data_IF_972204792568
#
_entry.id   IF_972204792568
#
_cell.length_a   1.000
_cell.length_b   1.000
_cell.length_c   1.000
_cell.angle_alpha   90.00
_cell.angle_beta   90.00
_cell.angle_gamma   90.00
#
_symmetry.space_group_name_H-M   'P 1'
#
loop_
_entity.id
_entity.type
_entity.pdbx_description
1 polymer ?
#
# COMPACT_ATOMS: atom_id res chain seq x y z
N UNK A 1 -2.17 18.98 -18.33
CA UNK A 1 -0.95 18.58 -18.87
C UNK A 1 -0.85 17.31 -18.91
N UNK A 2 -0.08 15.98 -19.77
CA UNK A 2 0.61 15.25 -19.37
C UNK A 2 1.85 14.64 -18.84
N UNK A 3 1.51 14.30 -17.97
CA UNK A 3 2.51 13.95 -16.73
C UNK A 3 3.46 13.29 -17.66
N UNK A 4 5.09 13.70 -17.87
CA UNK A 4 6.01 12.92 -18.56
C UNK A 4 5.63 11.78 -18.01
N UNK A 5 6.25 10.55 -18.79
CA UNK A 5 6.67 9.26 -18.36
C UNK A 5 7.64 9.57 -17.31
N UNK A 6 7.37 8.95 -15.81
CA UNK A 6 8.70 9.18 -14.89
C UNK A 6 9.43 7.91 -15.42
N UNK A 7 10.26 7.90 -15.63
CA UNK A 7 11.14 7.25 -15.87
C UNK A 7 11.93 6.73 -14.26
N UNK A 8 11.27 5.96 -13.39
CA UNK A 8 11.37 5.46 -12.17
C UNK A 8 12.83 4.10 -12.42
N UNK A 9 13.91 4.41 -12.33
CA UNK A 9 15.05 3.87 -12.82
C UNK A 9 15.76 3.33 -11.33
N UNK A 10 14.26 2.80 -10.57
CA UNK A 10 14.73 1.74 -9.71
C UNK A 10 14.93 0.85 -9.62
N UNK A 11 15.91 -0.16 -9.19
CA UNK A 11 15.93 -1.58 -9.78
C UNK A 11 15.99 -2.21 -8.27
N UNK A 12 15.04 -2.47 -7.59
CA UNK A 12 15.18 -3.60 -6.38
C UNK A 12 15.33 -4.61 -6.12
N UNK A 13 15.89 -5.36 -7.00
CA UNK A 13 17.10 -6.51 -7.21
C UNK A 13 18.15 -6.49 -7.46
N UNK A 14 18.97 -5.26 -8.19
CA UNK A 14 20.15 -5.08 -8.06
C UNK A 14 20.71 -3.75 -6.99
N UNK A 15 19.97 -2.65 -6.56
CA UNK A 15 19.96 -1.42 -5.59
C UNK A 15 20.48 -2.16 -4.44
N UNK A 16 21.27 -1.80 -3.64
CA UNK A 16 21.36 -1.90 -2.48
C UNK A 16 20.20 -1.58 -1.30
N UNK A 17 20.06 -2.73 -0.17
CA UNK A 17 18.53 -1.76 0.13
C UNK A 17 19.01 -0.43 1.14
N UNK A 18 18.80 0.48 1.13
CA UNK A 18 18.90 2.09 1.83
C UNK A 18 19.00 1.81 3.22
N UNK A 19 20.22 2.32 3.96
CA UNK A 19 20.49 2.72 4.97
C UNK A 19 18.99 3.72 5.76
N UNK A 20 18.89 3.57 6.68
CA UNK A 20 18.16 4.39 7.70
C UNK A 20 18.48 5.63 7.42
N UNK A 21 19.54 6.09 7.45
CA UNK A 21 20.59 7.34 7.52
C UNK A 21 20.34 7.80 6.21
N UNK A 22 20.29 7.10 5.33
CA UNK A 22 19.80 7.71 3.46
C UNK A 22 18.23 8.01 3.53
N UNK A 23 17.57 6.73 4.12
CA UNK A 23 15.67 7.09 4.19
C UNK A 23 15.60 8.22 4.41
N UNK A 24 16.16 8.91 5.71
CA UNK A 24 15.53 9.81 6.43
C UNK A 24 15.85 11.22 5.50
N UNK A 25 16.93 11.18 5.14
CA UNK A 25 17.82 12.54 4.58
C UNK A 25 17.19 12.31 3.14
N UNK A 26 16.53 11.46 2.26
CA UNK A 26 15.82 11.26 1.43
C UNK A 26 14.07 12.23 1.45
N UNK A 27 13.57 10.89 2.90
CA UNK A 27 12.24 11.85 3.29
C UNK A 27 12.87 13.30 3.48
N UNK A 28 13.44 13.90 4.19
CA UNK A 28 13.88 15.38 4.78
C UNK A 28 13.35 16.39 3.35
N UNK A 29 13.95 15.85 2.10
CA UNK A 29 14.69 16.33 0.99
C UNK A 29 13.13 16.06 0.60
N UNK A 30 12.56 15.19 0.30
CA UNK A 30 10.78 15.12 -0.40
C UNK A 30 10.04 16.08 0.46
N UNK A 31 10.34 16.37 1.97
CA UNK A 31 9.25 17.04 2.63
C UNK A 31 9.76 18.41 2.50
N UNK A 32 11.20 18.78 2.16
CA UNK A 32 11.41 20.46 1.86
C UNK A 32 10.62 20.73 0.60
N UNK A 33 10.71 19.74 -0.78
CA UNK A 33 10.06 19.92 -2.03
C UNK A 33 8.79 19.98 -2.02
N UNK A 34 7.66 19.01 -1.06
CA UNK A 34 6.70 19.22 -0.76
C UNK A 34 6.09 20.80 -0.14
N UNK A 35 7.40 21.48 0.54
CA UNK A 35 7.12 22.60 1.26
C UNK A 35 7.30 23.67 0.14
N UNK A 36 7.87 23.53 -0.55
CA UNK A 36 8.22 24.67 -1.88
C UNK A 36 7.06 24.47 -3.03
N UNK A 37 6.44 23.45 -2.59
CA UNK A 37 5.22 22.97 -4.16
C UNK A 37 3.94 23.68 -3.59
N UNK A 38 2.73 24.35 -4.26
CA UNK A 38 1.59 24.48 -3.86
C UNK A 38 1.10 23.23 -3.79
N UNK A 39 0.29 22.81 -2.74
CA UNK A 39 -0.45 21.64 -2.72
C UNK A 39 -1.19 21.19 -4.05
N UNK A 40 -1.09 20.13 -4.64
CA UNK A 40 -1.26 19.69 -5.70
C UNK A 40 -3.47 19.53 -5.02
N UNK A 41 -3.87 20.15 -5.74
CA UNK A 41 -5.77 19.82 -5.37
C UNK A 41 -5.57 18.56 -5.42
N UNK A 42 -6.30 17.77 -4.34
CA UNK A 42 -6.64 16.36 -4.12
C UNK A 42 -7.52 16.55 -5.11
N UNK A 43 -7.82 15.66 -6.18
CA UNK A 43 -8.80 15.35 -7.56
C UNK A 43 -10.20 15.09 -6.89
N UNK A 44 -10.16 14.28 -5.20
CA UNK A 44 -11.57 14.01 -4.86
C UNK A 44 -12.05 15.13 -4.23
N UNK A 45 -13.34 15.14 -5.20
CA UNK A 45 -14.81 16.05 -4.73
C UNK A 45 -15.05 15.81 -3.68
N UNK A 46 -15.16 16.23 -2.91
CA UNK A 46 -15.99 16.03 -1.40
C UNK A 46 -17.07 15.31 -1.05
N UNK A 47 -17.60 14.23 -0.86
CA UNK A 47 -18.86 13.26 -1.14
C UNK A 47 -19.71 14.10 -0.45
N UNK A 48 -20.82 14.10 -1.30
CA UNK A 48 -22.16 15.10 -1.27
C UNK A 48 -22.71 13.66 0.03
N UNK A 49 -23.33 13.98 0.96
CA UNK A 49 -23.85 13.21 1.84
C UNK A 49 -25.53 13.54 1.93
N UNK A 50 -26.28 12.90 2.14
CA UNK A 50 -27.95 13.09 1.85
C UNK A 50 -27.87 13.44 3.76
N UNK A 51 -28.91 14.69 3.69
CA UNK A 51 -29.26 14.97 4.97
C UNK A 51 -29.19 14.37 5.88
N UNK A 52 -29.60 13.09 5.60
CA UNK A 52 -29.58 12.29 6.86
C UNK A 52 -28.17 11.57 7.41
N UNK A 53 -27.92 11.12 6.38
CA UNK A 53 -26.36 11.00 6.26
C UNK A 53 -24.98 11.89 7.36
N UNK A 54 -25.28 12.79 6.87
CA UNK A 54 -25.17 14.10 7.48
C UNK A 54 -25.08 14.17 8.67
N UNK A 55 -26.73 13.78 9.28
CA UNK A 55 -26.65 14.42 10.56
C UNK A 55 -26.03 12.78 11.70
N UNK A 56 -26.35 11.52 10.92
CA UNK A 56 -25.69 10.31 11.51
C UNK A 56 -24.18 11.05 11.83
N UNK A 57 -23.65 11.50 10.73
CA UNK A 57 -21.92 11.41 11.16
C UNK A 57 -21.66 12.52 11.60
N UNK A 58 -22.65 13.66 11.88
CA UNK A 58 -22.20 14.78 13.09
C UNK A 58 -22.44 14.05 14.48
N UNK A 59 -23.67 13.15 14.36
CA UNK A 59 -23.67 12.52 15.81
C UNK A 59 -22.54 11.84 16.46
N UNK A 60 -22.26 10.82 15.20
CA UNK A 60 -21.12 9.82 15.36
C UNK A 60 -19.69 10.69 15.66
N UNK A 61 -19.69 12.01 15.53
CA UNK A 61 -18.40 12.76 15.49
C UNK A 61 -18.47 13.30 16.61
N UNK A 62 -19.76 13.43 17.19
CA UNK A 62 -20.00 13.63 18.94
C UNK A 62 -20.02 12.83 19.91
N UNK A 63 -19.41 11.40 19.17
CA UNK A 63 -19.87 10.17 19.97
C UNK A 63 -21.06 9.87 20.79
N UNK A 64 -21.84 10.40 20.29
CA UNK A 64 -23.42 10.35 20.93
C UNK A 64 -23.82 8.76 20.09
N UNK A 65 -24.16 8.43 21.43
CA UNK A 65 -24.59 6.63 20.92
C UNK A 65 -26.13 7.04 20.73
N UNK A 66 -27.00 5.93 19.39
CA UNK A 66 -28.23 5.53 18.90
C UNK A 66 -29.18 5.22 20.05
N UNK A 67 -29.63 5.71 20.34
CA UNK A 67 -31.48 5.73 20.91
C UNK A 67 -31.66 3.72 20.96
N UNK A 68 -31.83 3.51 21.84
CA UNK A 68 -32.10 1.97 21.83
C UNK A 68 -33.40 2.05 21.36
N UNK A 69 -33.91 0.97 20.69
CA UNK A 69 -34.96 0.83 19.90
C UNK A 69 -36.18 0.33 21.19
N UNK A 70 -37.06 0.90 21.64
CA UNK A 70 -37.95 0.22 22.77
C UNK A 70 -38.65 -0.73 22.01
N UNK A 71 -38.63 -1.72 22.84
CA UNK A 71 -39.57 -2.91 22.59
C UNK A 71 -40.11 -3.01 23.58
N UNK A 72 -40.52 -2.43 24.88
CA UNK A 72 -41.48 -2.57 25.38
C UNK A 72 -42.78 -2.80 24.89
N UNK A 73 -43.64 -2.32 23.99
CA UNK A 73 -44.56 -2.59 23.12
C UNK A 73 -44.73 -4.36 22.85
N UNK A 74 -43.79 -4.90 22.69
CA UNK A 74 -43.81 -6.04 22.65
C UNK A 74 -43.62 -7.13 23.40
N UNK A 75 -43.86 -6.96 24.78
CA UNK A 75 -43.82 -7.46 26.22
C UNK A 75 -44.79 -7.76 26.66
N UNK A 76 -44.98 -8.56 27.35
CA UNK A 76 -46.37 -9.05 27.47
C UNK A 76 -47.29 -7.82 28.69
N UNK A 77 -48.37 -7.79 28.42
CA UNK A 77 -48.80 -7.25 29.53
C UNK A 77 -48.82 -7.18 31.06
N UNK A 78 -49.01 -6.62 32.25
CA UNK A 78 -48.40 -6.68 32.92
C UNK A 78 -50.07 -7.28 33.77
N UNK A 79 -50.12 -8.04 34.55
CA UNK A 79 -52.00 -8.88 34.89
C UNK A 79 -52.68 -7.52 35.41
N UNK A 80 -51.98 -6.12 36.22
CA UNK A 80 -52.28 -5.27 36.79
C UNK A 80 -52.39 -4.27 36.14
N UNK A 81 -52.76 -4.47 34.17
CA UNK A 81 -53.08 -3.23 33.63
C UNK A 81 -54.03 -3.30 33.59
N UNK A 82 -54.89 -2.21 33.09
CA UNK A 82 -56.12 -1.54 32.97
C UNK A 82 -56.44 -2.45 31.62
N UNK A 83 -57.74 -2.71 31.58
CA UNK A 83 -58.20 -4.00 30.37
C UNK A 83 -58.17 -3.12 28.90
N UNK A 84 -58.20 -1.99 29.00
CA UNK A 84 -58.17 -0.93 27.60
C UNK A 84 -56.96 -0.88 27.04
N UNK A 85 -55.76 -1.09 27.79
CA UNK A 85 -54.61 -1.27 27.07
C UNK A 85 -53.52 -2.36 27.17
N UNK A 86 -54.20 -3.12 28.57
CA UNK A 86 -54.12 -4.73 28.33
C UNK A 86 -54.29 -5.78 27.18
N UNK A 87 -55.86 -5.22 26.67
CA UNK A 87 -56.00 -6.12 25.95
C UNK A 87 -55.44 -6.19 24.39
N UNK A 88 -55.30 -4.71 23.88
CA UNK A 88 -54.41 -4.70 22.54
C UNK A 88 -53.05 -5.47 22.45
N UNK A 89 -52.76 -5.10 23.68
CA UNK A 89 -50.97 -5.89 23.85
C UNK A 89 -50.92 -7.05 24.39
N UNK A 90 -51.86 -7.48 24.74
CA UNK A 90 -52.06 -9.06 24.52
C UNK A 90 -52.33 -9.72 23.15
N UNK A 91 -53.44 -9.01 22.66
CA UNK A 91 -53.43 -9.39 21.37
C UNK A 91 -52.60 -9.74 20.12
N UNK A 92 -52.00 -8.29 19.98
CA UNK A 92 -50.21 -8.34 19.65
C UNK A 92 -49.46 -9.70 20.16
N UNK A 93 -49.26 -9.87 21.22
CA UNK A 93 -48.17 -10.17 22.00
C UNK A 93 -48.81 -12.01 21.12
N UNK A 94 -50.21 -12.33 21.53
CA UNK A 94 -50.53 -13.73 21.08
C UNK A 94 -50.09 -13.67 19.17
N UNK A 95 -50.67 -12.76 18.38
CA UNK A 95 -50.17 -13.01 17.20
C UNK A 95 -48.64 -13.37 16.65
N UNK A 96 -48.05 -12.72 17.49
CA UNK A 96 -46.83 -12.99 17.61
C UNK A 96 -45.96 -14.14 17.80
N UNK A 97 -46.52 -14.54 19.15
CA UNK A 97 -46.27 -15.52 19.69
C UNK A 97 -47.23 -17.59 18.39
N UNK A 98 -47.82 -16.60 17.68
CA UNK A 98 -48.54 -17.75 17.02
C UNK A 98 -47.58 -18.02 15.92
N UNK A 99 -47.30 -16.82 15.28
CA UNK A 99 -46.41 -16.68 14.32
C UNK A 99 -45.09 -17.05 14.38
N UNK A 100 -44.31 -17.31 15.54
CA UNK A 100 -43.18 -17.95 16.14
C UNK A 100 -43.25 -19.57 16.30
N UNK A 101 -44.80 -19.92 16.73
CA UNK A 101 -44.57 -21.09 16.74
C UNK A 101 -44.91 -21.94 15.16
N UNK A 102 -45.52 -21.13 14.19
CA UNK A 102 -45.66 -21.59 12.85
C UNK A 102 -44.14 -21.70 12.27
N UNK A 103 -43.38 -20.47 12.85
CA UNK A 103 -41.99 -20.36 11.95
C UNK A 103 -41.30 -21.93 13.15
N UNK A 104 -40.98 -22.09 13.91
CA UNK A 104 -40.76 -22.98 14.76
C UNK A 104 -40.93 -23.98 13.97
N UNK A 105 -42.10 -24.80 13.59
CA UNK A 105 -42.77 -25.99 13.06
C UNK A 105 -41.97 -25.95 11.80
N UNK A 106 -41.71 -24.82 10.87
CA UNK A 106 -40.70 -24.59 9.34
C UNK A 106 -39.45 -25.22 9.89
N UNK A 107 -38.81 -24.73 10.87
CA UNK A 107 -37.31 -24.55 11.26
C UNK A 107 -37.41 -26.02 12.11
N UNK A 108 -38.27 -27.16 12.53
CA UNK A 108 -38.08 -28.31 12.58
C UNK A 108 -37.79 -29.24 11.36
N UNK A 109 -39.09 -28.81 10.46
CA UNK A 109 -39.07 -29.15 9.27
C UNK A 109 -38.08 -29.02 8.84
N UNK A 110 -37.48 -27.77 7.91
CA UNK A 110 -36.67 -27.60 7.37
C UNK A 110 -35.39 -27.24 7.30
N UNK A 111 -35.19 -26.27 8.86
CA UNK A 111 -33.99 -25.89 9.13
C UNK A 111 -32.46 -26.48 8.94
N UNK A 112 -32.54 -27.93 9.31
CA UNK A 112 -31.41 -28.54 9.11
C UNK A 112 -31.30 -28.35 7.60
N UNK A 113 -31.91 -28.77 6.40
CA UNK A 113 -31.77 -28.94 5.49
C UNK A 113 -31.32 -27.82 4.58
N UNK A 114 -31.99 -26.67 5.06
CA UNK A 114 -31.85 -25.12 4.88
C UNK A 114 -30.28 -24.51 5.27
N UNK A 115 -29.88 -25.12 6.28
CA UNK A 115 -28.52 -25.30 6.91
C UNK A 115 -27.51 -25.92 5.95
N UNK A 116 -27.81 -26.52 5.88
CA UNK A 116 -26.74 -27.95 4.67
C UNK A 116 -26.36 -27.28 3.85
N UNK A 117 -27.12 -26.47 2.95
CA UNK A 117 -27.60 -26.37 1.54
C UNK A 117 -26.72 -24.78 2.17
N UNK A 118 -27.15 -24.01 2.95
CA UNK A 118 -26.62 -22.54 3.13
C UNK A 118 -24.92 -22.95 3.17
N UNK A 119 -24.38 -24.09 3.73
CA UNK A 119 -23.11 -24.38 3.89
C UNK A 119 -22.44 -24.76 2.76
N UNK A 120 -22.78 -25.50 1.84
CA UNK A 120 -22.55 -25.55 0.60
C UNK A 120 -22.13 -24.83 -0.30
N UNK A 121 -23.13 -23.73 0.04
CA UNK A 121 -23.26 -22.88 -1.02
C UNK A 121 -21.56 -21.80 -0.17
N UNK A 122 -21.75 -21.27 1.38
CA UNK A 122 -20.45 -20.86 1.52
C UNK A 122 -19.17 -22.12 1.19
N UNK A 123 -19.28 -22.88 1.21
CA UNK A 123 -18.18 -24.04 0.43
C UNK A 123 -17.26 -24.06 -0.97
N UNK A 124 -18.74 -23.73 -1.51
CA UNK A 124 -18.38 -23.21 -2.89
C UNK A 124 -18.31 -22.14 -2.95
N UNK A 125 -18.33 -20.97 -2.63
CA UNK A 125 -17.62 -19.24 -2.38
C UNK A 125 -16.03 -19.64 -1.80
N UNK A 126 -15.94 -20.06 -0.89
CA UNK A 126 -14.94 -20.04 -0.59
C UNK A 126 -13.72 -20.90 -1.23
N UNK A 127 -13.97 -21.97 -2.06
CA UNK A 127 -13.05 -22.45 -3.03
C UNK A 127 -13.05 -21.58 -4.32
N UNK A 128 -14.16 -20.68 -4.43
CA UNK A 128 -13.44 -19.71 -5.62
C UNK A 128 -12.68 -18.92 -5.36
N UNK A 129 -13.08 -18.26 -4.20
CA UNK A 129 -11.93 -17.01 -3.28
C UNK A 129 -10.60 -17.85 -3.51
N UNK A 130 -10.62 -19.23 -2.72
CA UNK A 130 -9.01 -19.78 -2.55
C UNK A 130 -8.18 -20.08 -4.30
N UNK A 131 -9.12 -19.97 -5.08
CA UNK A 131 -8.43 -20.31 -6.59
C UNK A 131 -8.35 -18.67 -7.38
N UNK A 132 -9.02 -17.98 -6.95
CA UNK A 132 -9.03 -16.90 -7.66
C UNK A 132 -7.85 -15.72 -6.21
N UNK A 133 -7.40 -16.39 -5.24
CA UNK A 133 -6.25 -16.06 -4.89
C UNK A 133 -4.90 -16.38 -5.35
N UNK A 134 -5.05 -17.85 -5.51
CA UNK A 134 -3.96 -18.87 -6.05
C UNK A 134 -3.58 -18.53 -7.23
N UNK A 135 -4.65 -17.73 -8.29
CA UNK A 135 -4.46 -16.81 -9.48
C UNK A 135 -3.63 -16.31 -9.74
N UNK A 136 -3.98 -14.87 -8.76
CA UNK A 136 -3.18 -13.98 -8.30
C UNK A 136 -2.02 -13.88 -7.89
N UNK A 137 -1.73 -14.83 -6.84
CA UNK A 137 -0.30 -15.29 -6.22
C UNK A 137 0.55 -15.66 -7.41
N UNK A 138 -0.10 -16.53 -8.22
CA UNK A 138 0.66 -16.91 -9.66
C UNK A 138 1.15 -15.44 -10.22
N UNK A 139 0.43 -14.67 -11.01
CA UNK A 139 0.03 -13.75 -11.77
C UNK A 139 1.27 -12.55 -10.85
N UNK A 140 1.44 -12.45 -9.40
CA UNK A 140 2.42 -11.61 -8.65
C UNK A 140 3.98 -13.02 -9.17
N UNK A 141 3.86 -13.58 -9.07
CA UNK A 141 5.13 -14.60 -9.16
C UNK A 141 5.35 -14.56 -10.51
N UNK A 142 5.26 -14.05 -10.94
CA UNK A 142 5.21 -14.39 -12.69
C UNK A 142 5.73 -12.90 -13.09
N UNK A 143 5.61 -11.71 -12.80
CA UNK A 143 5.52 -10.42 -13.10
C UNK A 143 6.65 -10.30 -11.81
N UNK A 144 7.06 -10.76 -11.26
CA UNK A 144 8.16 -10.62 -10.14
C UNK A 144 9.18 -11.12 -10.69
N UNK A 145 8.82 -12.60 -11.37
CA UNK A 145 10.00 -13.34 -11.96
C UNK A 145 10.73 -12.62 -12.80
N UNK A 146 10.09 -12.11 -14.01
CA UNK A 146 9.95 -11.51 -15.31
C UNK A 146 11.04 -10.23 -14.69
N UNK A 147 10.46 -9.36 -13.67
CA UNK A 147 11.17 -8.03 -12.97
C UNK A 147 12.50 -8.37 -12.76
N UNK A 148 12.59 -9.99 -11.83
CA UNK A 148 14.06 -10.10 -11.42
C UNK A 148 15.14 -10.40 -12.47
N UNK A 149 14.24 -10.93 -13.48
CA UNK A 149 15.13 -11.23 -14.47
C UNK A 149 15.86 -10.45 -15.40
N UNK A 150 14.56 -9.22 -15.61
CA UNK A 150 15.35 -8.07 -16.59
C UNK A 150 16.11 -7.37 -15.89
N UNK A 151 16.03 -7.35 -14.54
CA UNK A 151 17.34 -6.37 -13.48
C UNK A 151 18.33 -6.96 -13.60
N UNK A 152 18.04 -8.18 -13.33
CA UNK A 152 19.80 -8.57 -13.45
C UNK A 152 20.42 -8.79 -14.75
N UNK A 153 20.05 -8.53 -15.70
CA UNK A 153 20.28 -8.67 -16.86
C UNK A 153 20.89 -7.44 -16.80
N UNK A 154 20.36 -6.24 -16.63
CA UNK A 154 20.44 -4.78 -16.82
C UNK A 154 21.98 -4.45 -15.39
N UNK A 155 21.77 -5.33 -14.52
CA UNK A 155 22.51 -4.87 -13.68
C UNK A 155 24.16 -5.65 -13.83
N UNK A 156 23.98 -6.49 -14.71
CA UNK A 156 25.34 -6.88 -15.17
C UNK A 156 26.07 -6.06 -16.17
N UNK A 157 24.72 -5.45 -16.72
CA UNK A 157 25.91 -4.49 -17.87
C UNK A 157 26.03 -3.39 -17.07
N UNK A 158 25.14 -2.88 -16.15
CA UNK A 158 25.40 -1.37 -15.49
C UNK A 158 27.19 -1.75 -14.67
N UNK A 159 27.23 -2.83 -13.82
CA UNK A 159 28.61 -3.61 -13.67
C UNK A 159 29.50 -3.02 -14.60
N UNK A 160 29.43 -3.47 -15.51
CA UNK A 160 30.35 -3.70 -16.92
C UNK A 160 30.90 -2.17 -17.14
N UNK A 161 29.93 -1.42 -17.46
CA UNK A 161 30.07 -0.05 -17.55
C UNK A 161 30.58 0.50 -16.61
N UNK A 162 30.60 0.24 -15.40
CA UNK A 162 31.24 0.95 -14.46
C UNK A 162 32.63 0.80 -14.32
N UNK A 163 33.00 -0.78 -14.16
CA UNK A 163 33.85 -1.16 -14.30
C UNK A 163 34.79 -0.90 -15.39
N UNK A 164 34.57 -0.76 -16.93
CA UNK A 164 35.18 -0.15 -17.62
C UNK A 164 35.51 1.80 -17.60
N UNK A 165 34.26 1.86 -17.20
CA UNK A 165 34.47 3.30 -16.98
C UNK A 165 35.65 3.98 -16.11
N UNK A 166 35.40 3.13 -14.70
CA UNK A 166 36.69 3.34 -13.91
C UNK A 166 37.82 2.89 -14.66
N UNK A 167 38.31 1.54 -15.17
CA UNK A 167 39.80 1.72 -16.12
C UNK A 167 39.91 2.59 -16.96
N UNK A 168 38.64 3.15 -17.35
CA UNK A 168 38.98 4.16 -18.21
C UNK A 168 40.08 5.04 -18.03
N UNK A 169 38.84 6.06 -16.43
CA UNK A 169 39.44 6.75 -15.85
C UNK A 169 40.96 6.83 -15.25
N UNK A 170 41.34 5.02 -14.56
CA UNK A 170 42.36 5.06 -13.97
C UNK A 170 43.35 5.30 -15.00
N UNK A 171 43.00 5.20 -16.06
CA UNK A 171 44.24 4.86 -17.42
C UNK A 171 44.40 6.31 -17.68
N UNK A 172 43.58 6.99 -17.50
CA UNK A 172 44.20 8.59 -17.80
C UNK A 172 44.82 8.96 -16.77
N UNK A 173 44.51 8.73 -15.90
CA UNK A 173 45.09 9.38 -14.55
C UNK A 173 46.66 8.86 -14.61
N UNK A 174 47.07 7.02 -14.82
CA UNK A 174 48.06 6.75 -14.76
C UNK A 174 49.10 7.54 -15.94
N UNK A 175 48.14 8.10 -17.23
CA UNK A 175 48.81 8.85 -18.18
C UNK A 175 49.55 10.25 -18.03
N UNK A 176 48.65 10.85 -17.07
CA UNK A 176 48.71 12.22 -16.53
C UNK A 176 50.22 12.33 -16.11
N UNK A 177 50.16 11.39 -14.85
CA UNK A 177 50.81 10.89 -14.25
C UNK A 177 52.44 10.40 -14.78
N UNK A 178 52.42 9.92 -15.24
CA UNK A 178 53.53 9.37 -16.69
C UNK A 178 54.25 10.81 -17.29
N UNK A 179 53.16 11.49 -17.68
CA UNK A 179 53.64 12.85 -18.49
C UNK A 179 53.85 13.74 -17.76
N UNK A 180 53.44 13.89 -16.53
CA UNK A 180 54.33 14.88 -15.68
C UNK A 180 55.57 14.18 -14.69
N UNK A 181 56.27 12.76 -14.52
CA UNK A 181 57.59 12.26 -14.56
C UNK A 181 57.96 12.55 -15.43
N UNK A 182 57.77 11.88 -16.52
CA UNK A 182 59.03 12.56 -17.59
C UNK A 182 58.73 14.28 -18.02
N UNK A 183 58.11 15.11 -17.84
CA UNK A 183 58.35 16.59 -17.64
C UNK A 183 58.93 16.74 -16.41
N UNK A 184 59.15 16.47 -15.20
CA UNK A 184 59.84 16.19 -14.06
C UNK A 184 61.44 15.98 -14.68
N UNK A 185 61.70 14.97 -15.06
CA UNK A 185 63.09 14.27 -15.31
C UNK A 185 63.45 15.07 -16.52
N UNK A 186 62.62 15.95 -17.87
CA UNK A 186 63.15 16.77 -18.60
C UNK A 186 64.09 18.36 -17.94
N UNK A 187 63.00 18.53 -17.16
CA UNK A 187 63.20 19.75 -15.95
C UNK A 187 64.92 19.62 -15.40
N UNK A 188 65.17 18.71 -14.48
CA UNK A 188 66.18 17.95 -13.78
C UNK A 188 67.78 17.73 -14.57
N UNK A 189 67.15 17.42 -16.17
CA UNK A 189 68.12 17.00 -16.79
C UNK A 189 68.15 18.46 -17.71
N UNK A 190 67.45 19.32 -17.96
CA UNK A 190 67.82 20.92 -18.11
C UNK A 190 68.83 21.44 -17.79
N UNK A 191 68.27 21.22 -15.84
CA UNK A 191 68.77 21.75 -15.25
C UNK A 191 70.32 21.47 -14.78
N UNK A 192 70.29 19.97 -15.17
CA UNK A 192 71.87 19.52 -14.78
C UNK A 192 73.17 20.21 -16.26
N UNK A 193 72.35 20.31 -17.00
CA UNK A 193 73.11 20.59 -18.54
C UNK A 193 73.10 22.40 -18.30
N UNK A 194 72.21 23.18 -17.82
CA UNK A 194 72.58 24.34 -17.35
C UNK A 194 74.13 24.57 -16.31
N UNK A 195 74.18 23.68 -15.49
CA UNK A 195 75.18 23.60 -14.34
C UNK A 195 76.65 22.91 -14.98
N UNK A 196 77.05 22.72 -16.20
CA UNK A 196 77.70 21.56 -16.86
C UNK A 196 77.99 22.56 -17.79
N UNK A 197 77.31 23.55 -18.43
CA UNK A 197 77.56 24.86 -19.44
C UNK A 197 78.55 26.20 -18.26
N UNK A 198 78.08 25.66 -17.01
CA UNK A 198 79.07 27.51 -16.23
C UNK A 198 79.99 27.04 -15.85
N UNK A 199 80.07 25.67 -15.98
CA UNK A 199 81.98 25.18 -15.65
C UNK A 199 82.99 25.01 -16.56
N UNK A 200 83.02 24.91 -17.29
CA UNK A 200 83.94 25.48 -19.11
C UNK A 200 84.19 27.04 -19.03
#
# INVERSE_FOLDING_TARGET
MPVPPAYHESLPYVDQEPTTEALTAARALIAAEASSRPPQPTSNPEPSFSPAMTAELERVSESKSLAPLDLSRYEAPSPSAPPATALPAAAIAHSYLSSRLTNLELLEKWGKNAWLLGNHGLEAELQSLERELAAAKREIDIVNLERQKRQNAVGAEIKTLDDTWRAGVGRVLETEVAVEEIRGKIREELARRATEGQES
#
